data_IF_913526930206
#
_entry.id   IF_913526930206
#
_cell.length_a   1.000
_cell.length_b   1.000
_cell.length_c   1.000
_cell.angle_alpha   90.00
_cell.angle_beta   90.00
_cell.angle_gamma   90.00
#
_symmetry.space_group_name_H-M   'P 1'
#
loop_
_entity.id
_entity.type
_entity.pdbx_description
1 polymer ?
#
# COMPACT_ATOMS: atom_id res chain seq x y z
N UNK A 1 70.69 12.02 9.96
CA UNK A 1 70.10 11.19 11.10
C UNK A 1 69.31 10.12 10.15
N UNK A 2 69.57 9.34 9.95
CA UNK A 2 68.95 8.40 8.52
C UNK A 2 67.95 7.58 8.90
N UNK A 3 67.41 7.69 7.75
CA UNK A 3 65.66 7.34 7.80
C UNK A 3 65.63 5.92 7.87
N UNK A 4 64.71 5.42 8.97
CA UNK A 4 64.83 3.28 8.90
C UNK A 4 63.35 3.13 8.15
N UNK A 5 63.54 1.99 7.50
CA UNK A 5 62.77 1.37 6.86
C UNK A 5 61.88 0.74 7.52
N UNK A 6 60.57 0.21 6.76
CA UNK A 6 59.43 -0.34 7.59
C UNK A 6 59.63 -2.30 7.56
N UNK A 7 58.81 -2.69 8.74
CA UNK A 7 59.62 -3.87 8.62
C UNK A 7 58.61 -4.74 7.01
N UNK A 8 58.93 -5.88 7.19
CA UNK A 8 59.12 -6.92 6.46
C UNK A 8 57.41 -8.04 6.44
N UNK A 9 56.37 -8.09 5.51
CA UNK A 9 55.37 -8.73 5.90
C UNK A 9 55.57 -10.51 5.57
N UNK A 10 55.31 -11.27 5.94
CA UNK A 10 55.66 -12.98 5.54
C UNK A 10 54.34 -13.02 4.91
N UNK A 11 54.58 -14.48 4.52
CA UNK A 11 53.34 -14.34 3.29
C UNK A 11 52.69 -15.33 3.81
N UNK A 12 51.42 -15.93 3.84
CA UNK A 12 50.13 -16.58 4.54
C UNK A 12 49.77 -17.21 2.66
N UNK A 13 49.99 -18.58 3.39
CA UNK A 13 49.02 -19.80 2.33
C UNK A 13 48.15 -19.62 1.12
N UNK A 14 48.31 -19.95 0.33
CA UNK A 14 46.59 -20.16 -0.66
C UNK A 14 46.39 -21.35 -0.08
N UNK A 15 45.44 -21.73 0.49
CA UNK A 15 44.86 -23.13 -0.26
C UNK A 15 44.23 -23.25 -1.58
N UNK A 16 44.57 -24.07 -2.31
CA UNK A 16 44.02 -24.84 -3.68
C UNK A 16 42.90 -25.15 -3.72
N UNK A 17 41.53 -25.12 -3.53
CA UNK A 17 40.17 -25.51 -4.11
C UNK A 17 40.14 -26.29 -5.41
N UNK A 18 40.43 -27.07 -5.63
CA UNK A 18 40.17 -27.81 -7.48
C UNK A 18 38.65 -27.50 -7.52
N UNK A 19 38.25 -27.36 -8.40
CA UNK A 19 36.91 -27.33 -9.60
C UNK A 19 36.55 -28.42 -9.33
N UNK A 20 35.24 -28.85 -8.77
CA UNK A 20 33.94 -30.41 -9.39
C UNK A 20 32.95 -29.46 -9.73
N UNK A 21 32.43 -29.63 -11.33
CA UNK A 21 31.77 -28.75 -11.64
C UNK A 21 30.38 -30.19 -11.78
N UNK A 22 30.05 -30.23 -10.58
CA UNK A 22 28.74 -31.64 -10.90
C UNK A 22 27.33 -30.53 -11.63
N UNK A 23 26.94 -30.75 -12.69
CA UNK A 23 25.90 -30.68 -13.57
C UNK A 23 24.61 -31.40 -13.03
N UNK A 24 23.49 -30.22 -12.49
CA UNK A 24 21.64 -30.79 -12.35
C UNK A 24 21.70 -31.66 -13.74
N UNK A 25 21.40 -32.98 -13.20
CA UNK A 25 20.73 -33.58 -14.26
C UNK A 25 19.03 -33.21 -14.59
N UNK A 26 18.77 -32.67 -15.81
CA UNK A 26 17.40 -32.38 -16.34
C UNK A 26 16.20 -33.99 -15.78
N UNK A 27 15.37 -33.30 -15.05
CA UNK A 27 14.61 -34.19 -14.74
C UNK A 27 12.95 -33.98 -16.22
N UNK A 28 12.75 -35.01 -16.93
CA UNK A 28 11.56 -34.33 -17.70
C UNK A 28 10.36 -34.12 -16.88
N UNK A 29 9.79 -33.06 -18.15
CA UNK A 29 7.99 -32.60 -17.30
C UNK A 29 7.38 -33.60 -17.35
N UNK A 30 6.66 -33.74 -15.62
CA UNK A 30 5.75 -34.21 -15.55
C UNK A 30 4.22 -33.21 -15.66
N UNK A 31 3.29 -34.25 -16.61
CA UNK A 31 2.14 -33.62 -17.17
C UNK A 31 1.16 -33.18 -15.74
N UNK A 32 0.99 -31.60 -16.04
CA UNK A 32 -0.61 -30.72 -15.59
C UNK A 32 -1.37 -31.66 -15.45
N UNK A 33 -2.14 -32.56 -14.36
CA UNK A 33 -3.08 -32.82 -14.30
C UNK A 33 -4.64 -31.81 -14.12
N UNK A 34 -5.28 -31.73 -14.70
CA UNK A 34 -6.17 -30.73 -14.70
C UNK A 34 -7.43 -31.71 -14.12
N UNK A 35 -7.34 -31.20 -12.75
CA UNK A 35 -8.95 -31.92 -11.70
C UNK A 35 -9.90 -30.57 -11.91
N UNK A 36 -10.75 -31.09 -12.83
CA UNK A 36 -12.11 -30.40 -12.74
C UNK A 36 -13.42 -30.98 -11.99
N UNK A 37 -13.25 -30.39 -10.84
CA UNK A 37 -14.46 -30.65 -10.22
C UNK A 37 -15.88 -29.94 -10.47
N UNK A 38 -16.89 -30.81 -10.63
CA UNK A 38 -18.47 -30.08 -11.47
C UNK A 38 -19.18 -29.21 -10.23
N UNK A 39 -19.06 -28.25 -11.41
CA UNK A 39 -19.88 -27.04 -10.81
C UNK A 39 -21.57 -27.27 -10.21
N UNK A 40 -22.24 -27.12 -9.04
CA UNK A 40 -23.16 -27.22 -8.51
C UNK A 40 -24.10 -26.16 -8.86
N UNK A 41 -25.01 -25.80 -9.41
CA UNK A 41 -25.74 -24.59 -9.31
C UNK A 41 -26.43 -24.00 -7.92
N UNK A 42 -25.74 -23.24 -7.42
CA UNK A 42 -26.75 -22.24 -6.47
C UNK A 42 -27.41 -21.32 -6.86
N UNK A 43 -28.54 -21.65 -6.47
CA UNK A 43 -29.65 -20.52 -6.61
C UNK A 43 -29.47 -19.14 -6.17
N UNK A 44 -29.45 -17.95 -7.16
CA UNK A 44 -29.16 -16.68 -6.43
C UNK A 44 -30.73 -16.36 -6.09
N UNK A 45 -30.81 -15.74 -5.02
CA UNK A 45 -32.02 -14.80 -4.07
C UNK A 45 -31.55 -13.58 -4.83
N UNK A 46 -31.74 -12.98 -6.09
CA UNK A 46 -31.94 -11.89 -6.09
C UNK A 46 -32.73 -10.87 -4.93
N UNK A 47 -31.55 -10.18 -4.05
CA UNK A 47 -32.33 -8.96 -3.47
C UNK A 47 -31.51 -7.89 -3.35
N UNK A 48 -32.44 -7.07 -3.88
CA UNK A 48 -32.47 -5.51 -4.04
C UNK A 48 -30.77 -5.16 -3.15
N UNK A 49 -29.55 -4.99 -4.04
CA UNK A 49 -28.82 -3.80 -3.21
C UNK A 49 -29.07 -2.64 -4.33
N UNK A 50 -29.72 -1.38 -3.79
CA UNK A 50 -29.79 -0.06 -4.23
C UNK A 50 -28.12 0.16 -3.56
N UNK A 51 -27.27 -0.13 -4.45
CA UNK A 51 -25.66 0.81 -4.22
C UNK A 51 -25.96 2.13 -4.49
N UNK A 52 -26.08 3.08 -3.45
CA UNK A 52 -26.06 4.33 -2.99
C UNK A 52 -24.50 4.49 -4.33
N UNK A 53 -24.60 5.88 -4.74
CA UNK A 53 -23.27 5.96 -5.44
C UNK A 53 -22.30 6.97 -5.09
N UNK A 54 -22.99 7.66 -3.72
CA UNK A 54 -22.50 8.18 -2.91
C UNK A 54 -21.03 7.65 -1.74
N UNK A 55 -19.95 7.98 -1.95
CA UNK A 55 -18.39 7.47 -0.91
C UNK A 55 -19.23 7.50 0.63
N UNK A 56 -18.97 6.57 1.36
CA UNK A 56 -19.27 6.71 2.58
C UNK A 56 -18.42 7.53 3.36
N UNK A 57 -18.57 8.15 4.60
CA UNK A 57 -17.90 9.54 4.95
C UNK A 57 -16.66 8.62 5.28
N UNK A 58 -15.32 9.34 5.89
CA UNK A 58 -14.32 8.68 6.41
C UNK A 58 -14.43 8.02 7.44
N UNK A 59 -13.45 7.27 7.88
CA UNK A 59 -13.50 6.34 8.96
C UNK A 59 -12.50 7.30 10.09
N UNK A 60 -12.88 6.74 11.24
CA UNK A 60 -11.93 7.54 12.43
C UNK A 60 -10.38 6.88 11.93
N UNK A 61 -9.74 8.39 12.42
CA UNK A 61 -8.71 8.26 11.80
C UNK A 61 -7.47 7.25 12.64
N UNK A 62 -7.88 6.33 13.54
CA UNK A 62 -7.11 5.52 14.79
C UNK A 62 -7.98 4.41 14.46
N UNK A 63 -9.14 4.44 13.25
CA UNK A 63 -9.95 2.49 13.46
C UNK A 63 -9.33 1.39 13.90
N UNK A 64 -8.19 1.32 13.06
CA UNK A 64 -7.80 -0.08 13.24
C UNK A 64 -7.45 -0.48 14.55
N UNK A 65 -6.64 0.79 15.42
CA UNK A 65 -6.41 0.11 16.82
C UNK A 65 -8.05 0.14 17.90
N UNK A 66 -8.41 1.12 17.78
CA UNK A 66 -9.76 1.49 17.85
C UNK A 66 -10.60 0.38 18.02
N UNK A 67 -11.38 -0.64 16.62
CA UNK A 67 -11.78 -1.66 16.42
C UNK A 67 -11.20 -2.60 17.16
N UNK A 68 -9.81 -2.74 17.43
CA UNK A 68 -8.88 -3.92 17.86
C UNK A 68 -9.01 -4.15 19.56
N UNK A 69 -9.06 -2.46 20.11
CA UNK A 69 -9.52 -2.25 21.86
C UNK A 69 -10.94 -2.93 22.10
N UNK A 70 -11.78 -2.44 21.16
CA UNK A 70 -13.20 -2.61 21.19
C UNK A 70 -13.62 -4.13 21.21
N UNK A 71 -12.96 -4.81 20.39
CA UNK A 71 -12.81 -5.84 20.46
C UNK A 71 -12.55 -7.01 21.31
N UNK A 72 -10.97 -6.53 21.99
CA UNK A 72 -10.48 -6.96 22.91
C UNK A 72 -11.38 -7.03 24.51
N UNK A 73 -12.09 -6.03 24.46
CA UNK A 73 -13.04 -5.51 25.96
C UNK A 73 -13.98 -6.65 25.93
N UNK A 74 -14.86 -6.92 24.86
CA UNK A 74 -15.53 -8.17 24.39
C UNK A 74 -15.29 -9.21 24.43
N UNK A 75 -13.93 -9.55 24.30
CA UNK A 75 -13.52 -10.91 24.49
C UNK A 75 -13.33 -11.16 26.28
N UNK A 76 -12.40 -10.00 26.90
CA UNK A 76 -12.30 -9.89 28.23
C UNK A 76 -13.97 -10.05 28.90
N UNK A 77 -15.00 -9.63 28.70
CA UNK A 77 -15.63 -9.22 29.40
C UNK A 77 -16.72 -10.48 29.17
N UNK A 78 -16.55 -11.87 28.28
CA UNK A 78 -17.25 -12.93 28.66
C UNK A 78 -18.01 -12.29 26.88
N UNK A 79 -17.63 -14.09 26.05
CA UNK A 79 -18.25 -14.26 24.86
C UNK A 79 -18.53 -15.56 24.84
N UNK A 80 -19.86 -15.76 24.26
CA UNK A 80 -20.49 -17.35 23.70
C UNK A 80 -19.70 -18.05 22.49
N UNK A 81 -19.96 -18.74 22.10
CA UNK A 81 -18.87 -19.54 21.11
C UNK A 81 -19.63 -18.60 19.60
N UNK A 82 -20.78 -18.18 19.54
CA UNK A 82 -21.08 -17.66 18.21
C UNK A 82 -20.27 -15.75 18.38
N UNK A 83 -20.27 -15.30 19.47
CA UNK A 83 -19.95 -13.94 19.37
C UNK A 83 -18.29 -14.16 19.02
N UNK A 84 -17.10 -15.20 20.19
CA UNK A 84 -16.19 -15.74 19.81
C UNK A 84 -15.48 -15.64 17.91
N UNK A 85 -16.56 -16.32 17.32
CA UNK A 85 -16.51 -16.68 16.02
C UNK A 85 -16.38 -14.94 14.84
N UNK A 86 -17.02 -14.68 15.83
CA UNK A 86 -17.69 -13.03 14.54
C UNK A 86 -16.26 -12.17 15.42
N UNK A 87 -16.26 -12.34 16.35
CA UNK A 87 -14.81 -11.20 16.89
C UNK A 87 -13.73 -12.00 16.09
N UNK A 88 -13.47 -13.01 15.79
CA UNK A 88 -12.61 -13.87 14.96
C UNK A 88 -12.28 -13.21 13.76
N UNK A 89 -13.63 -13.64 13.07
CA UNK A 89 -13.69 -12.44 11.47
C UNK A 89 -13.76 -11.63 11.77
N UNK A 90 -13.50 -10.44 12.59
CA UNK A 90 -13.51 -9.09 12.84
C UNK A 90 -11.67 -9.09 13.02
N UNK A 91 -11.24 -9.76 13.60
CA UNK A 91 -9.83 -9.78 14.05
C UNK A 91 -8.94 -10.00 12.26
N UNK A 92 -9.61 -10.72 12.20
CA UNK A 92 -9.06 -11.53 10.82
C UNK A 92 -9.03 -10.73 9.69
N UNK A 93 -10.11 -9.44 9.33
CA UNK A 93 -9.94 -8.39 8.61
C UNK A 93 -8.96 -7.35 8.98
N UNK A 94 -8.93 -6.44 10.36
CA UNK A 94 -7.90 -5.84 11.14
C UNK A 94 -6.47 -6.37 11.41
N UNK A 95 -5.93 -7.65 10.87
CA UNK A 95 -4.48 -8.18 10.85
C UNK A 95 -4.33 -8.22 9.08
N UNK A 96 -5.67 -8.59 7.97
CA UNK A 96 -5.00 -9.06 6.86
C UNK A 96 -5.43 -7.99 5.84
N UNK A 97 -6.79 -7.54 6.17
CA UNK A 97 -6.69 -5.77 4.71
C UNK A 97 -6.53 -4.67 5.38
N UNK A 98 -6.25 -4.70 6.80
CA UNK A 98 -5.99 -3.21 7.14
C UNK A 98 -5.38 -2.15 6.57
N UNK A 99 -4.13 -2.69 5.61
CA UNK A 99 -2.98 -2.00 4.69
C UNK A 99 -4.16 -1.15 3.60
N UNK A 100 -4.80 -2.08 2.73
CA UNK A 100 -5.46 -2.00 1.93
C UNK A 100 -6.58 -0.78 2.16
N UNK A 101 -7.07 -1.28 3.33
CA UNK A 101 -8.43 -0.87 3.62
C UNK A 101 -8.01 0.45 3.77
N UNK A 102 -7.14 0.88 4.91
CA UNK A 102 -6.48 2.24 5.05
C UNK A 102 -6.28 3.25 3.83
N UNK A 103 -5.46 2.45 3.05
CA UNK A 103 -4.73 3.11 2.00
C UNK A 103 -6.19 3.58 1.37
N UNK A 104 -7.05 2.49 0.73
CA UNK A 104 -8.10 2.73 -0.26
C UNK A 104 -9.20 3.45 0.58
N UNK A 105 -9.56 3.33 1.27
CA UNK A 105 -10.06 4.67 2.67
C UNK A 105 -10.10 6.13 1.70
N UNK A 106 -9.04 6.59 1.40
CA UNK A 106 -8.52 7.74 1.18
C UNK A 106 -8.26 7.58 -0.52
N UNK A 107 -8.70 6.63 -1.46
CA UNK A 107 -8.36 6.09 -2.65
C UNK A 107 -7.41 6.00 -3.17
N UNK A 108 -6.06 5.59 -2.47
CA UNK A 108 -4.68 5.07 -2.60
C UNK A 108 -5.08 3.33 -3.53
N UNK A 109 -4.33 3.14 -4.48
CA UNK A 109 -4.54 1.61 -5.06
C UNK A 109 -3.46 1.14 -4.62
N UNK A 110 -3.82 -0.04 -3.81
CA UNK A 110 -3.30 -1.18 -3.71
C UNK A 110 -2.99 -2.50 -4.58
N UNK A 111 -1.71 -3.16 -4.30
CA UNK A 111 -1.80 -4.59 -4.99
C UNK A 111 -1.04 -3.95 -6.42
N UNK A 112 -1.20 -4.85 -7.51
CA UNK A 112 -0.11 -4.97 -8.28
C UNK A 112 0.87 -4.09 -9.08
N UNK A 113 1.72 -3.95 -7.88
CA UNK A 113 3.00 -3.45 -8.36
C UNK A 113 3.02 -2.02 -8.54
N UNK A 114 1.88 -1.23 -8.01
CA UNK A 114 1.24 0.23 -7.99
C UNK A 114 2.19 1.17 -7.00
N UNK A 115 3.17 0.81 -6.51
CA UNK A 115 4.40 1.43 -5.02
C UNK A 115 4.92 0.28 -4.69
N UNK A 116 5.43 0.28 -3.22
CA UNK A 116 6.39 -0.43 -2.81
C UNK A 116 5.55 -0.93 -1.88
N UNK A 117 5.38 -2.09 -1.74
CA UNK A 117 4.71 -2.93 -1.03
C UNK A 117 5.74 -4.02 -0.20
N UNK A 118 5.42 -3.99 1.41
CA UNK A 118 6.25 -4.66 2.55
C UNK A 118 7.62 -4.23 2.34
N UNK A 119 8.19 -3.19 1.70
CA UNK A 119 9.68 -2.72 1.81
C UNK A 119 10.33 -3.07 3.29
N UNK A 120 11.26 -3.67 3.24
CA UNK A 120 11.75 -3.76 4.76
C UNK A 120 12.79 -2.20 4.71
N UNK A 121 12.45 -1.78 5.66
CA UNK A 121 13.42 -0.67 6.33
C UNK A 121 14.40 -1.46 7.14
N UNK A 122 15.97 -0.98 6.62
CA UNK A 122 16.97 -1.36 6.81
C UNK A 122 17.50 -0.79 7.94
N UNK A 123 18.47 -1.17 8.91
CA UNK A 123 18.89 -0.52 9.63
C UNK A 123 20.10 1.21 9.41
N UNK A 124 20.42 1.10 8.56
CA UNK A 124 21.50 1.96 8.08
C UNK A 124 20.45 2.99 7.71
N UNK A 125 18.97 3.10 7.07
CA UNK A 125 18.23 4.60 7.10
C UNK A 125 17.82 4.87 8.26
N UNK A 126 18.50 4.39 9.38
CA UNK A 126 18.43 5.48 10.49
C UNK A 126 19.36 6.39 10.58
N UNK A 127 19.08 7.27 11.34
CA UNK A 127 20.36 8.60 12.14
C UNK A 127 20.56 8.64 13.30
N UNK A 128 21.42 9.21 13.78
CA UNK A 128 21.80 9.79 15.28
C UNK A 128 20.98 9.83 16.12
N UNK A 129 19.66 10.70 15.58
CA UNK A 129 18.25 10.17 16.60
C UNK A 129 17.54 9.34 17.17
N UNK A 130 18.29 8.14 16.01
CA UNK A 130 17.52 6.64 16.69
C UNK A 130 16.37 6.21 15.92
N UNK A 131 15.93 7.23 15.04
CA UNK A 131 15.01 6.81 14.03
C UNK A 131 15.02 6.98 12.58
N UNK A 132 14.04 6.32 11.69
CA UNK A 132 14.52 6.32 9.87
C UNK A 132 14.59 7.91 9.92
N UNK A 133 16.12 8.22 9.59
CA UNK A 133 16.24 9.59 8.42
C UNK A 133 15.20 10.22 7.25
N UNK A 134 14.36 11.61 7.90
CA UNK A 134 13.76 11.85 6.51
C UNK A 134 14.08 12.06 5.84
N UNK A 135 15.38 12.23 5.56
CA UNK A 135 15.40 12.14 3.85
C UNK A 135 15.04 10.61 3.37
N UNK A 136 14.94 9.62 3.99
CA UNK A 136 14.37 8.01 3.37
C UNK A 136 13.35 8.19 3.02
N UNK A 137 12.36 8.73 3.55
CA UNK A 137 10.79 8.81 3.04
C UNK A 137 10.51 9.58 1.69
N UNK A 138 11.46 10.76 1.27
CA UNK A 138 11.49 10.88 0.16
C UNK A 138 11.88 9.86 -1.01
N UNK A 139 12.97 9.22 -0.74
CA UNK A 139 13.54 7.95 -1.39
C UNK A 139 12.57 6.67 -1.60
N UNK A 140 11.48 6.64 -0.59
CA UNK A 140 10.86 5.36 -0.41
C UNK A 140 9.58 6.34 -1.62
N UNK A 141 9.00 6.99 -1.65
CA UNK A 141 8.08 8.05 -1.85
C UNK A 141 8.74 7.89 -3.50
N UNK A 142 9.86 8.29 -3.97
CA UNK A 142 10.56 8.67 -5.45
C UNK A 142 10.22 6.81 -6.09
N UNK A 143 10.91 5.89 -5.25
CA UNK A 143 11.00 4.40 -5.84
C UNK A 143 9.34 3.90 -6.27
N UNK A 144 8.53 4.06 -4.87
CA UNK A 144 7.11 3.95 -5.35
C UNK A 144 6.70 4.31 -6.57
N UNK A 145 7.03 6.01 -6.78
CA UNK A 145 6.22 6.57 -7.59
C UNK A 145 7.06 6.08 -9.12
N UNK A 146 8.35 5.69 -9.18
CA UNK A 146 8.65 5.20 -10.67
C UNK A 146 8.02 3.61 -10.67
N UNK A 147 7.62 3.02 -9.64
CA UNK A 147 6.81 1.71 -10.21
C UNK A 147 5.51 1.82 -10.57
N UNK A 148 5.00 2.89 -9.90
CA UNK A 148 3.39 3.54 -10.56
C UNK A 148 3.60 4.19 -11.53
N UNK A 149 4.26 4.67 -12.41
CA UNK A 149 4.47 5.12 -13.42
C UNK A 149 4.23 3.91 -14.25
N UNK A 150 5.60 3.19 -13.98
CA UNK A 150 6.15 2.40 -14.93
C UNK A 150 5.07 0.70 -14.95
N UNK A 151 4.30 0.80 -14.55
CA UNK A 151 2.87 -0.43 -14.06
C UNK A 151 2.33 0.26 -15.39
N UNK A 152 2.13 1.42 -15.72
CA UNK A 152 1.09 1.73 -16.56
C UNK A 152 1.94 1.01 -18.14
N UNK A 153 3.11 1.02 -18.54
CA UNK A 153 3.70 0.49 -19.37
C UNK A 153 3.43 -1.18 -19.93
N UNK A 154 3.72 -1.63 -18.58
CA UNK A 154 3.22 -3.05 -18.49
C UNK A 154 2.11 -3.70 -18.72
N UNK A 155 1.19 -3.11 -17.62
CA UNK A 155 -0.01 -3.46 -17.05
C UNK A 155 -1.35 -2.76 -17.80
N UNK A 156 -0.90 -1.61 -17.98
CA UNK A 156 -2.37 -0.94 -17.76
C UNK A 156 -2.50 -0.17 -19.68
N UNK A 157 -1.29 0.22 -19.76
CA UNK A 157 -1.46 0.93 -21.39
C UNK A 157 -0.10 0.21 -22.39
N UNK A 158 -0.36 -1.55 -22.81
CA UNK A 158 0.88 -1.75 -23.31
C UNK A 158 1.13 -0.82 -25.09
N UNK A 159 0.06 -0.35 -25.42
CA UNK A 159 0.08 0.09 -26.39
C UNK A 159 0.99 1.31 -26.87
N UNK A 160 1.26 2.20 -25.40
CA UNK A 160 2.33 3.30 -25.36
C UNK A 160 3.37 2.24 -24.19
N UNK A 161 3.45 1.51 -24.48
CA UNK A 161 5.01 0.46 -23.72
C UNK A 161 6.38 2.25 -23.38
N UNK A 162 6.86 1.89 -24.80
CA UNK A 162 7.53 2.77 -25.37
C UNK A 162 7.78 4.24 -24.24
N UNK A 163 6.41 4.65 -24.59
CA UNK A 163 6.43 6.33 -24.20
C UNK A 163 6.81 6.19 -22.57
N UNK A 164 5.43 5.40 -21.69
CA UNK A 164 5.67 5.36 -20.96
C UNK A 164 6.79 5.18 -20.28
N UNK A 165 7.85 4.03 -20.64
CA UNK A 165 9.24 4.17 -20.66
C UNK A 165 9.77 4.89 -20.35
N UNK A 166 9.99 5.65 -21.46
CA UNK A 166 10.93 6.79 -21.48
C UNK A 166 10.39 8.10 -20.55
N UNK A 167 9.64 8.10 -20.44
CA UNK A 167 9.56 8.75 -18.94
C UNK A 167 10.32 8.78 -18.25
N UNK A 168 11.06 7.52 -17.71
CA UNK A 168 11.95 7.87 -16.96
C UNK A 168 13.21 7.90 -17.38
N UNK A 169 13.44 7.97 -18.37
CA UNK A 169 14.93 8.89 -19.43
C UNK A 169 14.70 10.63 -19.78
N UNK A 170 16.05 11.00 -19.95
CA UNK A 170 15.88 12.40 -20.66
C UNK A 170 16.05 12.27 -21.95
N UNK A 171 15.24 10.78 -22.73
CA UNK A 171 15.24 11.46 -24.52
C UNK A 171 13.87 11.61 -24.87
N UNK A 172 12.50 11.75 -24.20
CA UNK A 172 11.61 12.45 -25.01
C UNK A 172 11.19 13.28 -23.91
N UNK A 173 10.27 13.00 -23.38
CA UNK A 173 8.52 13.59 -22.59
C UNK A 173 9.43 12.38 -21.25
N UNK A 174 9.27 13.41 -20.21
CA UNK A 174 9.95 12.87 -19.03
C UNK A 174 8.83 14.00 -17.88
N UNK A 175 9.50 13.54 -16.75
CA UNK A 175 8.68 13.58 -15.45
C UNK A 175 9.29 14.47 -14.38
N UNK A 176 9.51 15.94 -14.50
CA UNK A 176 10.38 16.67 -13.58
C UNK A 176 9.51 16.99 -12.26
N UNK A 177 10.27 16.62 -10.73
CA UNK A 177 9.68 17.24 -9.42
C UNK A 177 9.64 18.31 -9.70
N UNK A 178 8.26 19.74 -9.16
CA UNK A 178 8.68 20.88 -9.05
C UNK A 178 8.96 20.96 -7.89
N UNK A 179 7.62 20.73 -6.75
CA UNK A 179 7.46 20.46 -5.35
C UNK A 179 7.63 19.37 -4.48
N UNK A 180 7.73 19.37 -3.85
CA UNK A 180 8.07 18.26 -3.01
C UNK A 180 7.67 18.34 -1.09
N UNK A 181 6.71 18.00 -1.21
CA UNK A 181 6.16 18.30 0.69
C UNK A 181 6.48 16.92 1.24
N UNK A 182 6.98 17.05 2.67
CA UNK A 182 6.37 16.16 3.59
C UNK A 182 6.14 16.21 5.06
N UNK A 183 5.01 15.33 5.32
CA UNK A 183 4.25 15.57 6.71
C UNK A 183 4.27 14.37 7.47
N UNK A 184 5.57 14.24 8.64
CA UNK A 184 5.73 13.23 9.44
C UNK A 184 4.70 13.39 10.36
N UNK A 185 4.14 12.20 10.36
CA UNK A 185 3.31 11.72 11.69
C UNK A 185 4.23 11.06 13.05
N UNK A 186 5.01 10.64 13.00
CA UNK A 186 5.62 9.76 13.88
C UNK A 186 7.26 9.21 13.27
N UNK A 187 7.91 9.26 14.38
CA UNK A 187 9.54 8.50 14.43
C UNK A 187 9.50 7.15 13.66
N UNK A 188 9.69 6.53 12.72
CA UNK A 188 9.34 5.30 12.69
C UNK A 188 10.45 4.82 13.02
N UNK A 189 11.11 3.16 13.17
CA UNK A 189 12.59 2.84 13.64
C UNK A 189 12.53 1.32 13.22
N UNK A 190 14.23 1.07 12.72
CA UNK A 190 14.30 -0.55 12.56
C UNK A 190 14.02 -1.17 13.53
N UNK A 191 13.37 -2.46 13.33
CA UNK A 191 12.78 -3.20 12.29
C UNK A 191 11.62 -2.92 11.58
N UNK A 192 11.18 -2.57 10.77
CA UNK A 192 10.09 -2.24 10.37
C UNK A 192 10.23 -2.52 8.93
N UNK A 193 8.78 -2.92 8.07
CA UNK A 193 8.23 -3.01 6.56
C UNK A 193 7.54 -1.54 6.43
N UNK A 194 7.63 -1.19 5.38
CA UNK A 194 7.15 -0.20 4.69
C UNK A 194 6.10 -0.61 3.61
N UNK A 195 4.78 0.39 3.42
CA UNK A 195 3.91 -0.04 2.28
C UNK A 195 3.92 1.84 1.61
N UNK A 196 4.04 1.77 0.11
CA UNK A 196 4.37 3.34 0.08
C UNK A 196 3.17 3.51 -1.25
N UNK A 197 2.31 4.16 -1.74
CA UNK A 197 0.98 3.96 -2.74
C UNK A 197 1.00 5.63 -2.88
N UNK A 198 0.33 6.23 -4.83
CA UNK A 198 0.56 7.37 -4.61
C UNK A 198 -1.14 7.01 -5.35
N UNK A 199 -1.32 8.40 -5.33
CA UNK A 199 -2.85 8.75 -5.56
C UNK A 199 -2.67 9.95 -6.68
N UNK A 200 -3.32 10.51 -7.80
CA UNK A 200 -4.29 11.48 -8.98
C UNK A 200 -4.77 12.04 -7.64
N UNK A 201 -4.38 13.62 -7.20
CA UNK A 201 -5.04 14.17 -6.53
C UNK A 201 -6.36 14.97 -7.46
N UNK A 202 -6.48 14.89 -8.20
CA UNK A 202 -7.16 15.64 -9.11
C UNK A 202 -7.92 14.81 -10.66
N UNK A 203 -8.79 14.90 -10.94
CA UNK A 203 -9.05 14.25 -12.48
C UNK A 203 -8.56 15.52 -13.54
N UNK A 204 -7.42 14.70 -14.23
CA UNK A 204 -6.82 15.23 -15.04
C UNK A 204 -7.62 15.66 -16.55
N UNK A 205 -8.92 14.79 -16.50
CA UNK A 205 -9.96 15.34 -17.52
C UNK A 205 -10.44 16.16 -17.70
N UNK A 206 -10.64 16.83 -16.15
CA UNK A 206 -11.66 17.82 -15.59
C UNK A 206 -10.75 18.87 -16.32
N UNK A 207 -11.51 19.84 -16.94
CA UNK A 207 -10.89 21.13 -17.31
C UNK A 207 -11.05 22.18 -15.65
N UNK A 208 -10.44 22.29 -15.19
CA UNK A 208 -9.95 23.33 -14.08
C UNK A 208 -10.29 24.59 -14.34
N UNK A 209 -11.05 25.64 -13.71
CA UNK A 209 -11.74 26.40 -14.01
C UNK A 209 -11.16 28.06 -13.98
N UNK A 210 -9.83 27.32 -13.90
CA UNK A 210 -8.81 28.40 -13.87
C UNK A 210 -8.35 28.72 -15.58
N UNK A 211 -8.19 27.94 -16.41
CA UNK A 211 -7.32 28.36 -17.61
C UNK A 211 -8.46 27.73 -18.51
N UNK A 212 -8.84 29.10 -19.69
CA UNK A 212 -9.51 29.21 -20.33
C UNK A 212 -9.10 28.50 -21.93
N UNK A 213 -7.88 27.46 -21.34
CA UNK A 213 -7.26 26.78 -22.78
C UNK A 213 -8.16 25.56 -22.81
N UNK A 214 -8.26 25.00 -24.07
CA UNK A 214 -8.61 23.38 -24.48
C UNK A 214 -7.51 22.65 -24.45
N UNK A 215 -6.89 23.05 -23.94
CA UNK A 215 -5.16 22.10 -24.06
C UNK A 215 -5.14 21.50 -22.72
N UNK A 216 -5.09 20.05 -22.61
CA UNK A 216 -4.33 19.39 -21.20
C UNK A 216 -3.49 20.01 -20.29
N UNK A 217 -3.35 19.79 -18.82
CA UNK A 217 -2.59 20.30 -18.50
C UNK A 217 -1.34 19.70 -18.50
N UNK A 218 -0.39 20.94 -18.48
CA UNK A 218 1.24 20.51 -18.45
C UNK A 218 1.67 19.83 -16.83
N UNK A 219 1.00 20.45 -16.06
CA UNK A 219 1.64 19.67 -14.55
C UNK A 219 0.42 18.55 -14.06
N UNK A 220 0.44 17.52 -12.98
CA UNK A 220 0.00 17.22 -11.53
C UNK A 220 0.21 16.52 -10.67
N UNK A 221 -0.74 16.59 -9.55
CA UNK A 221 -0.32 16.40 -8.35
C UNK A 221 -0.67 14.89 -7.62
N UNK A 222 0.07 14.10 -7.47
CA UNK A 222 0.14 13.14 -6.39
C UNK A 222 0.03 13.60 -5.12
N UNK A 223 -0.86 13.01 -4.74
CA UNK A 223 -0.44 12.21 -3.19
C UNK A 223 0.30 10.94 -2.47
N UNK A 224 0.98 10.95 -1.49
CA UNK A 224 1.62 10.02 -1.82
C UNK A 224 1.46 9.47 -0.05
N UNK A 225 1.43 8.12 0.86
CA UNK A 225 1.67 7.99 1.90
C UNK A 225 3.08 6.72 2.49
N UNK A 226 3.40 6.94 3.14
CA UNK A 226 4.09 5.61 3.49
C UNK A 226 3.73 5.01 4.97
N UNK A 227 3.30 3.80 4.92
CA UNK A 227 2.43 2.94 5.94
C UNK A 227 3.23 2.59 6.63
N UNK A 228 3.38 2.29 8.13
CA UNK A 228 4.19 1.28 8.62
C UNK A 228 3.94 0.28 8.89
N UNK A 229 4.20 -0.91 8.97
CA UNK A 229 3.40 -2.13 9.09
C UNK A 229 3.11 -2.43 10.57
N UNK A 230 4.69 -2.20 11.58
CA UNK A 230 4.50 -2.23 12.56
C UNK A 230 3.58 -1.18 13.68
N UNK A 231 3.28 0.10 13.33
CA UNK A 231 2.46 0.86 13.64
C UNK A 231 1.39 0.72 13.55
N UNK A 232 1.04 -0.24 12.20
CA UNK A 232 -0.19 -0.03 11.47
C UNK A 232 -0.91 1.08 11.12
N UNK A 233 0.14 2.17 11.20
CA UNK A 233 -0.71 3.60 10.88
C UNK A 233 0.29 4.41 9.77
N UNK A 234 -0.09 5.49 9.09
CA UNK A 234 0.94 6.41 8.31
C UNK A 234 1.82 6.90 9.16
N UNK A 235 3.28 6.49 8.59
CA UNK A 235 3.98 7.19 9.07
C UNK A 235 4.71 8.53 8.33
N UNK A 236 4.28 8.85 6.96
CA UNK A 236 4.22 10.30 6.38
C UNK A 236 3.39 10.09 5.29
N UNK A 237 2.90 11.43 5.15
CA UNK A 237 2.31 12.01 4.08
C UNK A 237 2.87 13.15 3.36
N UNK A 238 2.70 12.57 1.78
CA UNK A 238 4.03 13.55 0.92
C UNK A 238 2.75 13.83 0.12
N UNK A 239 3.10 15.28 -0.75
CA UNK A 239 2.29 15.37 -1.96
C UNK A 239 3.75 16.47 -3.27
N UNK A 240 3.50 15.67 -4.41
CA UNK A 240 3.95 15.98 -5.34
C UNK A 240 3.87 16.78 -6.61
N UNK A 241 4.38 17.88 -6.62
CA UNK A 241 3.50 18.78 -8.07
C UNK A 241 4.88 18.21 -9.29
N UNK A 242 4.32 17.82 -10.26
CA UNK A 242 4.53 16.93 -11.04
C UNK A 242 4.90 17.69 -12.58
N UNK A 243 5.76 18.27 -13.14
CA UNK A 243 5.83 19.38 -14.23
C UNK A 243 6.44 17.88 -15.40
N UNK A 244 5.21 18.21 -16.51
CA UNK A 244 5.86 17.13 -18.00
C UNK A 244 6.21 18.17 -18.70
N UNK A 245 8.15 17.29 -19.31
CA UNK A 245 8.64 18.10 -19.76
C UNK A 245 9.41 17.76 -21.24
N UNK A 246 9.49 18.24 -21.79
CA UNK A 246 10.17 17.52 -23.29
C UNK A 246 11.53 17.98 -23.45
N UNK A 247 12.01 17.36 -23.19
CA UNK A 247 13.89 16.89 -23.10
C UNK A 247 14.06 17.58 -24.72
N UNK A 248 13.38 17.38 -25.54
CA UNK A 248 13.83 17.72 -27.19
C UNK A 248 13.65 19.25 -27.95
N UNK A 249 12.88 20.13 -26.69
CA UNK A 249 12.30 21.04 -26.78
C UNK A 249 13.18 21.61 -25.80
N UNK A 250 13.50 21.66 -25.04
CA UNK A 250 13.64 22.37 -23.36
C UNK A 250 13.30 22.64 -22.81
N UNK A 251 11.90 22.62 -22.31
CA UNK A 251 10.56 23.29 -22.34
C UNK A 251 9.26 22.28 -21.61
N UNK A 252 8.42 22.92 -20.76
CA UNK A 252 7.33 22.41 -20.34
C UNK A 252 6.41 21.89 -21.50
N UNK A 253 5.76 20.68 -21.61
CA UNK A 253 4.75 20.77 -22.46
C UNK A 253 3.12 20.05 -22.19
N UNK A 254 2.23 20.22 -22.51
CA UNK A 254 1.09 19.55 -22.20
C UNK A 254 0.89 17.87 -22.03
N UNK A 255 0.12 17.60 -21.07
CA UNK A 255 -0.04 15.81 -20.89
C UNK A 255 -0.28 15.24 -22.22
N UNK A 256 0.15 14.08 -22.65
CA UNK A 256 -0.13 13.21 -23.72
C UNK A 256 -1.47 13.29 -23.85
N UNK A 257 -2.32 12.82 -24.75
CA UNK A 257 -3.58 12.36 -24.40
C UNK A 257 -3.75 10.99 -23.76
N UNK A 258 -2.84 9.87 -24.75
CA UNK A 258 -2.30 8.34 -23.89
C UNK A 258 -2.41 8.95 -22.14
N UNK A 259 -1.58 9.67 -21.47
CA UNK A 259 -1.65 9.59 -20.59
C UNK A 259 -2.65 10.43 -19.91
N UNK A 260 -3.41 11.76 -20.32
CA UNK A 260 -4.76 11.81 -19.99
C UNK A 260 -5.56 10.73 -19.58
N UNK A 261 -5.74 10.23 -20.84
CA UNK A 261 -6.91 8.82 -20.76
C UNK A 261 -6.56 8.12 -19.96
N UNK A 262 -5.35 7.49 -19.50
CA UNK A 262 -4.65 6.61 -18.45
C UNK A 262 -4.95 6.73 -16.97
N UNK A 263 -4.52 8.29 -16.47
CA UNK A 263 -4.65 8.56 -15.44
C UNK A 263 -6.28 9.16 -15.49
N UNK A 264 -7.30 9.50 -16.35
CA UNK A 264 -8.62 9.48 -16.05
C UNK A 264 -9.20 8.61 -15.67
N UNK A 265 -8.88 7.22 -16.11
CA UNK A 265 -9.28 5.85 -15.76
C UNK A 265 -8.82 5.48 -14.39
N UNK A 266 -7.64 6.03 -14.20
CA UNK A 266 -6.89 5.63 -12.93
C UNK A 266 -7.83 6.53 -12.14
N UNK A 267 -7.98 7.84 -12.15
CA UNK A 267 -8.30 8.78 -11.39
C UNK A 267 -10.28 7.75 -10.39
N UNK A 268 -10.86 7.02 -11.92
CA UNK A 268 -11.95 6.87 -11.73
C UNK A 268 -11.86 5.64 -10.82
N UNK A 269 -10.42 4.82 -11.07
CA UNK A 269 -10.77 3.77 -9.75
C UNK A 269 -10.45 3.86 -8.43
N UNK A 270 -9.86 5.23 -8.18
CA UNK A 270 -9.75 5.44 -7.07
C UNK A 270 -10.55 6.03 -6.02
N UNK A 271 -11.72 6.77 -6.80
CA UNK A 271 -12.80 6.91 -6.68
C UNK A 271 -13.57 5.38 -6.06
N UNK A 272 -13.73 4.49 -6.90
CA UNK A 272 -14.21 3.08 -6.84
C UNK A 272 -14.02 2.77 -5.73
N UNK A 273 -12.52 2.82 -5.38
CA UNK A 273 -11.61 2.09 -4.48
C UNK A 273 -12.14 2.79 -3.25
N UNK A 274 -12.15 3.90 -3.06
CA UNK A 274 -12.24 4.81 -1.94
C UNK A 274 -13.86 4.50 -1.53
N UNK A 275 -15.11 4.55 -2.58
CA UNK A 275 -15.96 3.45 -1.98
C UNK A 275 -16.01 2.62 -1.67
N UNK A 276 -15.49 1.19 -2.39
CA UNK A 276 -15.56 0.12 -1.56
C UNK A 276 -14.49 -0.01 -0.54
N UNK A 277 -13.14 0.59 -0.25
CA UNK A 277 -12.86 0.40 1.15
C UNK A 277 -13.52 1.19 2.38
N UNK A 278 -14.13 2.65 2.47
CA UNK A 278 -14.75 2.75 3.47
C UNK A 278 -16.47 1.92 3.32
N UNK A 279 -17.13 1.53 2.69
CA UNK A 279 -18.19 0.84 2.88
C UNK A 279 -17.50 -0.13 3.72
N UNK A 280 -16.33 -1.32 2.94
CA UNK A 280 -15.91 -2.27 4.17
C UNK A 280 -15.25 -2.08 5.49
N UNK A 281 -14.83 -0.55 5.58
CA UNK A 281 -14.41 -0.21 7.02
C UNK A 281 -15.47 -0.02 8.24
N UNK A 282 -16.77 0.32 7.30
CA UNK A 282 -18.17 0.78 8.27
C UNK A 282 -19.03 -0.21 7.99
N UNK A 283 -18.80 -1.41 7.71
CA UNK A 283 -19.83 -2.76 7.71
C UNK A 283 -18.47 -3.13 8.82
N UNK A 284 -17.77 -3.24 9.16
CA UNK A 284 -16.45 -3.90 10.34
C UNK A 284 -16.78 -3.26 11.75
N UNK A 285 -17.02 -2.03 11.59
CA UNK A 285 -17.47 -1.02 12.49
C UNK A 285 -18.74 -1.25 13.22
N UNK A 286 -19.67 -1.53 12.28
CA UNK A 286 -21.04 -2.31 12.53
C UNK A 286 -20.88 -3.48 13.20
N UNK A 287 -20.10 -4.48 12.45
CA UNK A 287 -19.85 -5.55 13.19
C UNK A 287 -19.30 -5.74 15.21
N UNK A 288 -18.62 -4.54 14.85
CA UNK A 288 -17.99 -4.55 16.47
C UNK A 288 -19.13 -3.70 17.59
N UNK A 289 -19.95 -3.08 17.30
CA UNK A 289 -21.02 -2.26 17.58
C UNK A 289 -21.90 -3.20 17.71
N UNK A 290 -21.96 -4.53 17.23
CA UNK A 290 -23.32 -5.83 17.39
C UNK A 290 -22.50 -6.69 18.77
N UNK A 291 -21.11 -6.45 18.39
CA UNK A 291 -20.73 -7.81 18.91
C UNK A 291 -20.74 -6.98 20.65
N UNK A 292 -20.40 -5.91 21.02
CA UNK A 292 -20.54 -4.98 22.11
C UNK A 292 -21.84 -5.05 22.67
N UNK A 293 -22.70 -4.65 21.82
CA UNK A 293 -24.50 -4.92 22.48
C UNK A 293 -24.91 -6.12 22.81
N UNK A 294 -24.28 -7.09 22.15
CA UNK A 294 -24.20 -8.49 22.62
C UNK A 294 -23.38 -9.20 24.14
N UNK A 295 -22.61 -8.01 24.24
CA UNK A 295 -21.51 -8.56 25.57
C UNK A 295 -21.57 -7.65 26.42
N UNK A 296 -20.83 -6.82 26.47
CA UNK A 296 -20.77 -5.50 27.57
C UNK A 296 -21.99 -4.58 27.66
N UNK A 297 -22.51 -3.95 26.31
CA UNK A 297 -23.01 -2.83 26.30
C UNK A 297 -24.53 -3.22 26.03
N UNK A 298 -25.17 -4.37 26.98
CA UNK A 298 -26.51 -4.54 27.17
C UNK A 298 -26.56 -4.42 28.77
N UNK A 299 -28.63 -4.08 28.88
CA UNK A 299 -29.32 -3.95 30.05
C UNK A 299 -29.20 -5.54 30.68
N UNK A 300 -28.22 -5.71 31.96
CA UNK A 300 -28.20 -6.36 32.86
C UNK A 300 -26.91 -7.17 32.26
N UNK A 301 -26.16 -6.70 31.99
CA UNK A 301 -24.84 -7.71 31.49
C UNK A 301 -23.80 -7.96 32.92
N UNK A 302 -23.05 -8.86 32.83
CA UNK A 302 -22.64 -9.49 33.86
C UNK A 302 -21.48 -10.28 33.71
N UNK A 303 -19.85 -9.82 34.29
CA UNK A 303 -18.90 -9.75 33.61
C UNK A 303 -18.62 -11.44 34.04
N UNK A 304 -18.31 -12.25 32.77
CA UNK A 304 -18.16 -14.07 33.14
C UNK A 304 -16.15 -13.72 33.42
N UNK A 305 -15.60 -13.79 34.56
CA UNK A 305 -15.06 -14.35 35.13
C UNK A 305 -14.70 -15.73 34.86
N UNK A 306 -14.64 -16.51 34.13
CA UNK A 306 -14.94 -17.62 33.65
C UNK A 306 -14.56 -19.01 34.77
N UNK A 307 -15.90 -18.69 35.94
CA UNK A 307 -15.87 -19.00 37.58
C UNK A 307 -16.44 -20.67 36.63
N UNK A 308 -15.67 -21.78 37.04
CA UNK A 308 -16.23 -23.16 36.83
C UNK A 308 -17.81 -23.12 37.68
N UNK A 309 -18.98 -23.11 36.37
CA UNK A 309 -20.31 -23.79 37.47
C UNK A 309 -20.11 -24.99 37.90
N UNK A 310 -19.91 -25.03 39.20
CA UNK A 310 -19.95 -26.20 39.93
C UNK A 310 -21.33 -26.96 39.83
N UNK A 311 -21.34 -28.04 38.82
CA UNK A 311 -21.88 -29.19 38.68
C UNK A 311 -22.69 -29.62 39.81
N UNK A 312 -23.75 -29.17 40.46
CA UNK A 312 -24.54 -29.83 41.76
C UNK A 312 -25.69 -30.86 41.26
#
# INVERSE_FOLDING_TARGET
>A
MSPRLPPKLLPSLRPSFSSSCARPSALPWGRSLSSSSPATPHSSPANEAHHSSRIPPPPPQRWVSDLRARVGRCVTFGCNAAQIQRAAGVVRVLAEEWRSLTAGSEGFLSGGRRGLEGQKVVWGEQDSFGHVNNVNYFRYAESARVNWITNFAVHADPAHRKQWSELMTPTSIGLIMRTLKSEFKFPMTYPDRISVYHRLRHDPSSTSSSSSSSEPPSAFTLDCIVLSHNAQRIAARLEEDIVIYDYRKAGKTAMPGYMVDIFAETYKMQEAEMRRARARIWEVVGRVEELERGTWDREGAVEDLGGKESEQ
#
